data_IF_899434506929
#
_entry.id   IF_899434506929
#
_cell.length_a   1.000
_cell.length_b   1.000
_cell.length_c   1.000
_cell.angle_alpha   90.00
_cell.angle_beta   90.00
_cell.angle_gamma   90.00
#
_symmetry.space_group_name_H-M   'P 1'
#
loop_
_entity.id
_entity.type
_entity.pdbx_description
1 polymer ?
#
# COMPACT_ATOMS: atom_id res chain seq x y z
N UNK A 1 -10.19 20.13 6.34
CA UNK A 1 -9.78 19.57 5.02
C UNK A 1 -9.65 17.86 5.37
N UNK A 2 -9.94 17.18 3.95
CA UNK A 2 -9.95 15.95 4.53
C UNK A 2 -8.36 15.64 3.73
N UNK A 3 -7.52 14.78 4.75
CA UNK A 3 -6.57 14.06 4.78
C UNK A 3 -6.35 12.74 3.71
N UNK A 4 -5.66 13.04 2.46
CA UNK A 4 -5.76 11.78 1.20
C UNK A 4 -4.38 11.27 1.43
N UNK A 5 -4.53 10.39 1.60
CA UNK A 5 -3.16 9.20 2.13
C UNK A 5 -2.19 9.11 0.83
N UNK A 6 -0.73 8.72 0.71
CA UNK A 6 -0.12 8.74 -0.13
C UNK A 6 -0.37 7.56 -1.06
N UNK A 7 -1.20 6.26 -0.70
CA UNK A 7 -1.63 5.10 -1.40
C UNK A 7 -2.72 5.92 -2.21
N UNK A 8 -4.09 6.37 -1.42
CA UNK A 8 -4.88 7.48 -3.14
C UNK A 8 -4.14 7.90 -3.47
N UNK A 9 -3.04 8.87 -3.40
CA UNK A 9 -2.30 9.67 -4.49
C UNK A 9 -1.94 8.78 -5.75
N UNK A 10 -1.51 7.49 -4.91
CA UNK A 10 -1.10 6.67 -6.11
C UNK A 10 -1.64 6.53 -7.23
N UNK A 11 -3.21 6.23 -6.57
CA UNK A 11 -4.04 6.02 -8.05
C UNK A 11 -3.76 7.06 -8.81
N UNK A 12 -4.04 8.32 -9.02
CA UNK A 12 -4.01 9.29 -9.50
C UNK A 12 -2.55 9.19 -10.41
N UNK A 13 -1.17 8.87 -9.72
CA UNK A 13 -0.19 8.73 -10.59
C UNK A 13 0.13 7.70 -11.33
N UNK A 14 -0.59 6.15 -10.73
CA UNK A 14 -0.52 4.95 -11.27
C UNK A 14 -1.60 5.29 -13.09
N UNK A 15 -2.94 5.65 -12.95
CA UNK A 15 -3.96 6.11 -14.13
C UNK A 15 -3.21 7.03 -15.18
N UNK A 16 -2.38 8.14 -14.18
CA UNK A 16 -2.00 9.50 -15.25
C UNK A 16 -0.23 8.91 -16.15
N UNK A 17 0.58 7.72 -15.40
CA UNK A 17 1.96 7.08 -15.70
C UNK A 17 0.98 5.85 -16.91
N UNK A 18 -0.02 4.92 -16.81
CA UNK A 18 -0.47 4.23 -17.71
C UNK A 18 -0.64 4.39 -18.66
N UNK A 19 -1.46 5.84 -18.82
CA UNK A 19 -1.87 6.45 -20.08
C UNK A 19 -0.61 6.76 -20.83
N UNK A 20 0.41 6.99 -20.47
CA UNK A 20 1.56 7.14 -21.43
C UNK A 20 1.98 5.69 -21.65
N UNK A 21 2.10 4.74 -21.19
CA UNK A 21 3.28 3.81 -20.17
C UNK A 21 2.23 2.43 -20.17
N UNK A 22 1.29 2.06 -21.03
CA UNK A 22 0.72 0.87 -21.01
C UNK A 22 1.36 -0.84 -20.59
N UNK A 23 0.64 -1.35 -20.08
CA UNK A 23 1.47 -2.24 -19.68
C UNK A 23 2.10 -2.23 -18.34
N UNK A 24 2.57 -0.75 -18.67
CA UNK A 24 3.41 -1.12 -17.13
C UNK A 24 3.58 -1.51 -15.61
N UNK A 25 4.37 -1.88 -15.56
CA UNK A 25 4.14 -2.57 -14.01
C UNK A 25 4.42 -1.33 -13.04
N UNK A 26 3.20 -1.09 -11.86
CA UNK A 26 3.56 -0.15 -11.01
C UNK A 26 3.64 -0.68 -9.33
N UNK A 27 4.98 -0.92 -8.98
CA UNK A 27 5.68 -1.25 -7.85
C UNK A 27 4.55 -0.51 -6.54
N UNK A 28 4.06 -1.02 -5.88
CA UNK A 28 3.46 -0.96 -4.56
C UNK A 28 3.93 -1.40 -2.92
N UNK A 29 3.94 -0.84 -1.83
CA UNK A 29 4.53 -1.95 -0.25
C UNK A 29 2.97 -2.18 0.15
N UNK A 30 3.16 -3.44 0.69
CA UNK A 30 2.33 -4.46 1.29
C UNK A 30 1.06 -3.01 2.25
N UNK A 31 1.58 -1.97 2.73
CA UNK A 31 0.91 -1.16 3.45
C UNK A 31 0.17 -0.38 2.83
N UNK A 32 0.19 -1.15 1.52
CA UNK A 32 -1.38 0.34 0.30
C UNK A 32 -2.34 -0.36 0.51
N UNK A 33 -3.43 0.65 -0.19
CA UNK A 33 -4.81 0.25 -0.36
C UNK A 33 -4.98 -1.13 -0.49
N UNK A 34 -5.96 -1.98 -0.57
CA UNK A 34 -6.59 -2.90 -1.47
C UNK A 34 -6.90 -2.16 -2.93
N UNK A 35 -7.59 -1.26 -2.62
CA UNK A 35 -8.17 -0.31 -3.40
C UNK A 35 -6.91 -0.38 -4.85
N UNK A 36 -5.77 -0.27 -4.53
CA UNK A 36 -4.47 0.29 -5.50
C UNK A 36 -4.55 -0.94 -6.39
N UNK A 37 -4.96 -2.37 -6.74
CA UNK A 37 -3.79 -3.19 -7.30
C UNK A 37 -5.13 -3.42 -8.82
N UNK A 38 -6.56 -3.27 -8.08
CA UNK A 38 -7.82 -3.33 -8.84
C UNK A 38 -7.35 -1.79 -10.05
N UNK A 39 -7.29 -0.78 -9.56
CA UNK A 39 -6.94 0.58 -10.52
C UNK A 39 -5.94 0.67 -11.03
N UNK A 40 -5.02 -0.16 -10.72
CA UNK A 40 -3.78 -0.45 -12.13
C UNK A 40 -4.19 -1.20 -13.11
N UNK A 41 -5.02 -2.37 -12.51
CA UNK A 41 -5.32 -3.13 -13.83
C UNK A 41 -6.72 -2.51 -14.60
N UNK A 42 -7.15 -1.94 -14.24
CA UNK A 42 -7.85 -0.94 -15.06
C UNK A 42 -7.76 -0.50 -15.38
N UNK A 43 -6.55 0.99 -15.09
CA UNK A 43 -5.77 1.36 -16.00
C UNK A 43 -4.89 1.04 -16.99
N UNK A 44 -4.74 -0.63 -16.95
CA UNK A 44 -4.20 -1.43 -18.15
C UNK A 44 -2.56 -1.78 -17.83
N UNK A 45 -2.53 -1.41 -16.64
CA UNK A 45 -0.88 -1.49 -16.01
C UNK A 45 -0.86 -3.04 -14.87
N UNK A 46 0.07 -3.39 -14.58
CA UNK A 46 0.40 -4.75 -13.87
C UNK A 46 0.45 -3.91 -12.70
N UNK A 47 -0.02 -4.60 -11.33
CA UNK A 47 0.12 -4.25 -10.43
C UNK A 47 0.98 -5.27 -9.45
N UNK A 48 2.14 -4.83 -8.88
CA UNK A 48 3.10 -5.28 -7.58
C UNK A 48 3.19 -4.85 -6.53
N UNK A 49 2.46 -5.76 -5.79
CA UNK A 49 3.15 -5.31 -4.56
C UNK A 49 4.17 -6.40 -4.18
N UNK A 50 4.63 -5.36 -2.88
CA UNK A 50 6.19 -6.03 -2.60
C UNK A 50 6.75 -5.17 -0.90
N UNK A 51 7.67 -5.55 -0.89
CA UNK A 51 8.29 -5.45 0.60
C UNK A 51 8.63 -3.44 0.81
N UNK A 52 7.75 -3.26 2.05
CA UNK A 52 8.08 -1.98 2.49
C UNK A 52 9.61 -1.62 2.31
N UNK A 53 10.11 -0.56 1.94
CA UNK A 53 11.29 0.02 1.99
C UNK A 53 11.64 0.45 0.62
N UNK A 54 11.74 1.78 0.59
CA UNK A 54 12.35 3.06 -0.33
C UNK A 54 13.21 2.28 -1.30
N UNK A 55 14.25 1.52 -0.41
CA UNK A 55 15.53 0.74 -1.47
C UNK A 55 14.90 -0.59 -1.57
N UNK A 56 14.29 -1.00 -1.20
CA UNK A 56 13.75 -2.32 -1.67
C UNK A 56 12.79 -2.19 -2.99
N UNK A 57 11.60 -1.19 -2.61
CA UNK A 57 11.02 -0.71 -3.86
C UNK A 57 11.91 -0.03 -5.20
N UNK A 58 12.79 0.86 -5.11
CA UNK A 58 13.51 1.24 -6.05
C UNK A 58 14.15 -0.04 -6.64
N UNK A 59 14.72 -1.14 -5.70
CA UNK A 59 15.35 -2.13 -6.63
C UNK A 59 14.34 -2.74 -7.30
N UNK A 60 13.54 -3.32 -6.95
CA UNK A 60 12.22 -4.01 -7.66
C UNK A 60 12.16 -2.80 -8.61
N UNK A 61 11.69 -2.14 -9.06
CA UNK A 61 11.57 -0.65 -10.38
C UNK A 61 12.30 -1.03 -10.85
N UNK A 62 13.86 -0.77 -10.47
CA UNK A 62 15.39 -1.28 -11.32
C UNK A 62 15.23 -2.26 -12.39
N UNK A 63 14.92 -3.73 -11.88
CA UNK A 63 14.81 -4.70 -12.12
C UNK A 63 13.79 -5.32 -13.20
N UNK A 64 12.45 -4.59 -13.14
CA UNK A 64 11.50 -4.84 -14.03
C UNK A 64 11.24 -3.64 -14.65
N UNK A 65 12.37 -2.77 -15.03
CA UNK A 65 11.90 -1.31 -15.93
C UNK A 65 10.66 -0.99 -15.38
N UNK A 66 10.54 -0.51 -14.55
CA UNK A 66 9.27 0.34 -13.49
C UNK A 66 8.64 1.67 -13.89
N UNK A 67 8.00 2.09 -14.09
CA UNK A 67 8.17 3.21 -14.21
C UNK A 67 7.46 4.38 -13.28
N UNK A 68 6.85 3.64 -12.24
CA UNK A 68 6.24 4.06 -11.05
C UNK A 68 6.32 3.20 -10.00
N UNK A 69 6.67 3.40 -8.62
CA UNK A 69 6.62 2.68 -7.64
C UNK A 69 6.39 3.91 -6.43
N UNK A 70 5.66 3.32 -5.23
CA UNK A 70 5.54 4.06 -3.97
C UNK A 70 4.76 3.40 -3.10
N UNK A 71 4.98 4.05 -1.77
CA UNK A 71 4.70 3.47 -0.67
C UNK A 71 3.71 3.84 0.21
N UNK A 72 2.82 3.62 1.16
CA UNK A 72 1.77 3.86 2.01
C UNK A 72 2.43 5.40 3.11
N UNK A 73 3.65 4.88 3.07
CA UNK A 73 4.21 6.08 4.18
C UNK A 73 4.95 7.41 3.46
N UNK A 74 4.16 7.71 1.80
CA UNK A 74 4.56 8.80 0.79
C UNK A 74 5.99 8.64 0.49
N UNK A 75 6.86 7.38 0.38
CA UNK A 75 8.02 7.37 -0.58
C UNK A 75 7.25 7.68 -1.85
N UNK A 76 7.44 8.31 -2.99
CA UNK A 76 6.99 7.79 -4.52
C UNK A 76 7.47 8.32 -5.68
N UNK A 77 8.39 7.25 -6.25
CA UNK A 77 9.00 7.22 -6.94
C UNK A 77 9.08 6.90 -8.57
N UNK A 78 9.00 8.08 -9.35
CA UNK A 78 8.83 8.54 -10.35
C UNK A 78 10.06 7.71 -11.55
N UNK A 79 10.17 6.74 -12.28
CA UNK A 79 10.75 6.98 -13.66
C UNK A 79 10.01 7.08 -14.82
N UNK A 80 9.32 7.21 -14.63
CA UNK A 80 8.31 7.74 -16.67
C UNK A 80 8.51 9.16 -15.97
N UNK A 81 9.13 9.92 -17.21
CA UNK A 81 10.21 11.19 -17.00
C UNK A 81 10.89 11.48 -16.05
N UNK A 82 11.30 10.70 -15.07
CA UNK A 82 12.51 11.11 -13.84
C UNK A 82 13.55 10.13 -13.84
N UNK A 83 14.02 10.34 -12.70
CA UNK A 83 15.49 9.18 -12.11
C UNK A 83 14.68 8.11 -11.64
N UNK A 84 13.55 7.98 -11.07
CA UNK A 84 13.32 6.65 -9.99
C UNK A 84 13.83 7.03 -8.77
N UNK A 85 13.75 8.44 -8.59
CA UNK A 85 14.65 9.03 -7.11
C UNK A 85 13.02 8.80 -5.80
N UNK A 86 13.48 8.79 -4.89
CA UNK A 86 12.77 9.46 -3.62
C UNK A 86 12.28 11.08 -3.66
N UNK A 87 11.62 11.34 -4.49
CA UNK A 87 11.90 13.04 -4.96
C UNK A 87 10.23 13.25 -4.43
N UNK A 88 9.88 14.07 -2.99
CA UNK A 88 8.40 14.69 -2.97
C UNK A 88 8.43 15.87 -3.39
N UNK A 89 9.35 16.48 -3.72
CA UNK A 89 8.99 17.82 -4.70
C UNK A 89 8.70 17.43 -6.15
N UNK A 90 8.99 16.46 -6.20
CA UNK A 90 8.91 16.12 -8.06
C UNK A 90 7.27 15.41 -8.07
N UNK A 91 7.18 14.36 -6.82
CA UNK A 91 5.84 13.62 -6.69
C UNK A 91 4.63 14.91 -6.71
N UNK A 92 4.89 16.61 -5.80
CA UNK A 92 4.39 17.34 -5.81
C UNK A 92 4.03 17.96 -7.29
N UNK A 93 4.77 18.20 -7.68
CA UNK A 93 4.72 18.69 -9.49
C UNK A 93 4.30 18.03 -10.24
N UNK A 94 3.96 16.37 -10.31
CA UNK A 94 3.28 15.30 -10.89
C UNK A 94 1.62 15.84 -10.49
N UNK A 95 1.57 15.64 -9.12
CA UNK A 95 -0.08 15.72 -8.38
C UNK A 95 -0.76 17.09 -9.27
N UNK A 96 0.21 18.19 -9.10
CA UNK A 96 -0.25 19.74 -9.60
C UNK A 96 -0.32 19.98 -10.88
N UNK A 97 0.31 19.23 -11.77
CA UNK A 97 0.27 18.71 -13.41
C UNK A 97 -1.24 17.60 -13.74
N UNK A 98 -1.19 16.81 -12.61
CA UNK A 98 -2.56 15.78 -12.92
C UNK A 98 -3.50 16.99 -12.41
N UNK A 99 -3.80 17.74 -11.70
CA UNK A 99 -4.59 18.60 -11.32
C UNK A 99 -5.44 19.80 -11.82
N UNK A 100 -4.06 20.31 -12.93
CA UNK A 100 -4.18 21.54 -13.56
C UNK A 100 -5.13 21.28 -14.97
N UNK A 101 -5.14 20.10 -15.21
CA UNK A 101 -6.00 19.42 -16.13
C UNK A 101 -7.07 19.41 -16.37
N UNK A 102 -7.41 19.77 -14.83
CA UNK A 102 -9.43 18.89 -14.36
C UNK A 102 -9.74 20.76 -14.59
N UNK A 103 -11.23 20.86 -14.95
CA UNK A 103 -11.91 21.91 -14.42
C UNK A 103 -11.65 22.51 -12.96
N UNK A 104 -11.84 21.30 -12.01
CA UNK A 104 -12.03 21.73 -10.87
C UNK A 104 -11.30 20.44 -9.96
N UNK A 105 -10.22 20.81 -9.71
CA UNK A 105 -8.88 19.72 -8.33
C UNK A 105 -9.49 19.45 -7.40
N UNK A 106 -10.59 19.86 -6.67
CA UNK A 106 -11.44 19.42 -5.89
C UNK A 106 -12.38 18.54 -6.37
N UNK A 107 -12.90 18.38 -7.19
CA UNK A 107 -13.79 16.99 -7.55
C UNK A 107 -12.10 16.03 -8.03
N UNK A 108 -11.83 15.96 -8.44
CA UNK A 108 -10.45 15.11 -8.91
C UNK A 108 -10.52 14.23 -7.54
N UNK A 109 -9.76 15.17 -6.62
CA UNK A 109 -9.52 14.59 -5.33
C UNK A 109 -10.60 13.77 -4.37
N UNK A 110 -11.65 14.33 -4.32
CA UNK A 110 -13.11 13.91 -3.93
C UNK A 110 -13.60 12.26 -4.59
N UNK A 111 -13.12 12.67 -6.21
CA UNK A 111 -13.94 11.36 -6.67
C UNK A 111 -12.83 9.86 -6.51
N UNK A 112 -11.80 10.29 -5.75
CA UNK A 112 -11.01 9.16 -5.05
C UNK A 112 -11.28 7.73 -4.24
N UNK A 113 -11.61 6.65 -4.63
CA UNK A 113 -12.25 5.93 -3.58
C UNK A 113 -11.66 6.28 -1.85
N UNK A 114 -12.67 5.96 -1.36
CA UNK A 114 -12.35 5.87 0.19
C UNK A 114 -12.77 4.75 0.67
N UNK A 115 -12.12 4.35 1.88
CA UNK A 115 -12.19 3.24 2.84
C UNK A 115 -12.41 3.59 4.21
N UNK A 116 -12.96 2.42 5.08
CA UNK A 116 -12.46 2.69 6.53
C UNK A 116 -11.20 2.61 6.92
N UNK A 117 -10.18 2.58 7.39
CA UNK A 117 -8.94 2.09 8.01
C UNK A 117 -8.23 2.85 9.08
N UNK A 118 -7.82 2.18 9.82
CA UNK A 118 -6.90 2.88 10.80
C UNK A 118 -6.14 3.07 10.46
N UNK A 119 -4.96 4.19 11.49
CA UNK A 119 -3.97 4.88 11.34
C UNK A 119 -2.99 3.03 11.01
N UNK A 120 -1.40 3.69 10.93
CA UNK A 120 -0.56 2.77 11.25
C UNK A 120 -0.86 2.65 12.84
N UNK A 121 -0.72 1.36 13.34
CA UNK A 121 -0.62 1.28 14.47
C UNK A 121 0.62 0.54 14.82
N UNK A 122 1.18 1.01 16.42
CA UNK A 122 2.74 0.55 16.41
C UNK A 122 2.51 -0.86 18.41
N UNK A 123 2.80 -1.92 18.20
CA UNK A 123 2.98 -2.85 18.93
C UNK A 123 4.64 -2.45 19.63
N UNK A 124 4.74 -2.39 20.63
CA UNK A 124 6.08 -2.10 21.08
C UNK A 124 6.22 -3.52 21.81
N UNK A 125 7.77 -4.00 21.05
CA UNK A 125 8.00 -5.33 21.55
C UNK A 125 9.60 -5.12 22.01
N UNK A 126 10.40 -6.48 22.54
CA UNK A 126 11.37 -6.17 22.54
C UNK A 126 12.96 -6.59 21.50
N UNK A 127 13.44 -6.81 21.70
CA UNK A 127 14.89 -6.60 20.63
C UNK A 127 15.05 -8.04 19.77
N UNK A 128 14.87 -8.21 18.60
CA UNK A 128 14.71 -9.12 17.61
C UNK A 128 13.31 -10.11 17.76
N UNK A 129 12.16 -9.65 18.80
CA UNK A 129 10.84 -10.81 18.88
C UNK A 129 10.09 -9.89 17.79
N UNK A 130 9.75 -8.61 16.90
CA UNK A 130 8.89 -8.65 15.71
C UNK A 130 9.25 -9.73 14.92
N UNK A 131 10.31 -9.74 14.33
CA UNK A 131 10.43 -10.96 13.10
C UNK A 131 9.90 -12.35 13.97
N UNK A 132 10.34 -12.86 14.92
CA UNK A 132 10.08 -13.99 15.49
C UNK A 132 8.81 -14.52 15.63
N UNK A 133 7.73 -12.99 16.04
CA UNK A 133 6.49 -12.92 16.26
C UNK A 133 5.89 -13.18 14.94
N UNK A 134 6.26 -12.34 13.87
CA UNK A 134 5.68 -12.62 12.39
C UNK A 134 5.80 -13.79 11.57
N UNK A 135 7.23 -14.29 12.07
CA UNK A 135 7.43 -15.83 11.71
C UNK A 135 6.15 -17.00 12.31
N UNK A 136 6.43 -16.92 13.53
CA UNK A 136 5.24 -17.65 14.38
C UNK A 136 3.70 -17.42 13.83
N UNK A 137 3.00 -15.97 13.53
CA UNK A 137 1.92 -15.81 12.91
C UNK A 137 1.60 -16.48 11.66
N UNK A 138 2.86 -15.90 10.54
CA UNK A 138 2.59 -16.97 9.39
C UNK A 138 2.54 -18.21 9.41
N UNK A 139 2.93 -19.08 10.93
CA UNK A 139 3.16 -20.18 10.60
C UNK A 139 1.30 -20.96 11.09
N UNK A 140 0.44 -19.88 12.24
CA UNK A 140 -0.40 -20.45 12.83
C UNK A 140 -1.67 -19.58 11.71
N UNK A 141 -1.29 -18.78 10.71
CA UNK A 141 -2.09 -18.70 9.72
C UNK A 141 -3.14 -19.46 9.31
N UNK A 142 -4.05 -19.49 9.35
CA UNK A 142 -5.32 -20.33 8.63
C UNK A 142 -6.20 -19.56 8.75
N UNK A 143 -7.02 -19.25 7.45
CA UNK A 143 -8.04 -18.24 7.10
C UNK A 143 -8.99 -18.71 6.27
N UNK A 144 -9.90 -18.73 6.61
CA UNK A 144 -11.31 -19.82 5.56
C UNK A 144 -11.39 -18.84 4.59
N UNK A 145 -11.75 -19.66 3.16
CA UNK A 145 -11.61 -18.78 1.88
C UNK A 145 -13.16 -17.90 2.28
N UNK A 146 -13.10 -16.85 1.55
CA UNK A 146 -12.45 -16.22 -0.11
C UNK A 146 -11.04 -15.36 0.83
N UNK A 147 -10.24 -15.71 2.13
CA UNK A 147 -9.38 -14.97 2.00
C UNK A 147 -7.98 -15.50 1.46
N UNK A 148 -7.47 -14.18 1.39
CA UNK A 148 -6.29 -14.55 0.56
C UNK A 148 -4.75 -14.18 1.32
N UNK A 149 -3.49 -15.55 1.93
CA UNK A 149 -2.98 -14.83 2.57
C UNK A 149 -1.56 -14.23 1.65
N UNK A 150 -0.67 -13.27 1.89
CA UNK A 150 0.48 -13.21 1.48
C UNK A 150 1.33 -12.99 2.54
N UNK A 151 2.57 -13.47 2.45
CA UNK A 151 3.67 -13.56 3.69
C UNK A 151 4.63 -12.84 2.83
N UNK A 152 4.94 -12.14 2.23
CA UNK A 152 5.95 -11.45 1.37
C UNK A 152 6.64 -10.42 2.31
N UNK A 153 5.69 -9.43 3.31
CA UNK A 153 6.39 -8.58 3.97
C UNK A 153 5.71 -8.57 5.18
N UNK A 154 5.98 -9.60 6.09
CA UNK A 154 4.86 -9.51 7.06
C UNK A 154 3.43 -10.62 7.30
N UNK A 155 2.56 -10.76 7.68
CA UNK A 155 1.28 -11.34 7.52
C UNK A 155 0.23 -10.26 6.92
N UNK A 156 -0.07 -10.17 5.57
CA UNK A 156 -0.93 -9.63 5.21
C UNK A 156 -2.08 -10.80 4.61
N UNK A 157 -3.23 -10.74 5.11
CA UNK A 157 -4.55 -10.92 4.67
C UNK A 157 -6.16 -10.19 3.82
N UNK A 158 -6.17 -10.44 2.70
CA UNK A 158 -6.92 -9.92 1.85
C UNK A 158 -8.06 -10.55 1.94
N UNK A 159 -9.46 -9.99 1.86
CA UNK A 159 -10.68 -10.28 2.45
C UNK A 159 -11.32 -9.52 0.83
N UNK A 160 -12.44 -10.16 0.59
CA UNK A 160 -12.77 -9.10 -0.75
C UNK A 160 -13.65 -7.74 -0.88
N UNK A 161 -13.83 -7.27 0.69
CA UNK A 161 -14.28 -6.45 1.59
C UNK A 161 -13.17 -5.58 2.33
N UNK A 162 -11.70 -5.79 2.51
CA UNK A 162 -10.92 -5.02 3.27
C UNK A 162 -9.53 -5.97 3.20
N UNK A 163 -8.93 -5.57 4.13
CA UNK A 163 -7.25 -6.29 3.98
C UNK A 163 -6.67 -6.06 5.85
N UNK A 164 -5.90 -6.81 6.27
CA UNK A 164 -5.62 -6.52 7.42
C UNK A 164 -4.20 -7.03 7.26
N UNK A 165 -2.84 -6.00 8.21
CA UNK A 165 -1.57 -6.60 7.98
C UNK A 165 -1.02 -6.47 9.63
N UNK A 166 -0.15 -7.48 9.65
CA UNK A 166 1.16 -7.38 11.08
C UNK A 166 2.44 -7.42 10.51
N UNK A 167 3.56 -6.87 10.26
CA UNK A 167 4.35 -6.63 9.84
C UNK A 167 5.21 -6.47 11.01
N UNK A 168 6.90 -6.91 11.25
CA UNK A 168 8.15 -6.22 11.58
C UNK A 168 8.47 -4.83 11.07
N UNK A 169 8.60 -4.04 11.91
CA UNK A 169 9.52 -2.61 11.43
C UNK A 169 10.92 -2.87 10.84
N UNK A 170 11.52 -2.61 9.84
CA UNK A 170 12.43 -2.64 9.73
C UNK A 170 13.56 -1.60 10.57
N UNK A 171 12.85 -1.06 11.46
CA UNK A 171 14.18 0.35 11.72
C UNK A 171 13.78 0.95 13.53
N UNK A 172 12.98 -0.27 13.87
CA UNK A 172 12.44 0.33 15.53
C UNK A 172 12.06 -1.68 15.80
N UNK A 173 12.13 -2.17 16.84
CA UNK A 173 11.64 -3.06 17.53
C UNK A 173 10.02 -2.91 17.97
N UNK A 174 9.25 -2.79 16.83
CA UNK A 174 7.60 -3.32 16.68
C UNK A 174 6.88 -3.55 15.93
N UNK A 175 6.08 -4.23 16.36
CA UNK A 175 5.27 -4.67 15.09
C UNK A 175 4.25 -3.75 14.53
N UNK A 176 4.13 -3.47 13.47
CA UNK A 176 3.48 -2.55 12.70
C UNK A 176 1.96 -2.99 11.90
N UNK A 177 0.67 -2.20 12.40
CA UNK A 177 -0.45 -3.27 12.08
C UNK A 177 -1.23 -2.43 11.06
N UNK A 178 -1.62 -2.25 10.20
CA UNK A 178 -2.29 -1.43 9.37
C UNK A 178 -3.92 -2.36 9.28
N UNK A 179 -5.27 -1.53 9.41
CA UNK A 179 -6.37 -2.71 9.36
C UNK A 179 -7.07 -1.78 7.49
N UNK A 180 -7.93 -2.22 6.85
CA UNK A 180 -8.62 -1.53 5.52
C UNK A 180 -10.32 -2.46 5.57
N UNK A 181 -11.26 -1.83 5.65
CA UNK A 181 -12.62 -2.22 5.65
C UNK A 181 -13.31 -1.18 4.38
N UNK A 182 -14.03 -2.14 3.63
CA UNK A 182 -15.16 -1.25 2.96
C UNK A 182 -16.15 -0.67 3.63
N UNK A 183 -16.66 -0.82 4.45
CA UNK A 183 -17.22 -1.17 5.67
C UNK A 183 -16.38 -0.68 7.28
N UNK A 184 -17.39 0.36 7.91
CA UNK A 184 -17.61 0.00 9.55
C UNK A 184 -17.00 -1.07 10.27
N UNK A 185 -18.30 -1.76 9.47
CA UNK A 185 -18.30 -3.45 9.94
C UNK A 185 -17.13 -4.63 9.39
N UNK A 186 -16.78 -4.22 8.31
CA UNK A 186 -15.93 -4.66 7.63
C UNK A 186 -14.16 -4.68 8.50
N UNK A 187 -14.05 -3.48 8.66
CA UNK A 187 -13.11 -2.73 9.35
C UNK A 187 -12.79 -3.61 10.68
N UNK A 188 -13.44 -3.41 11.81
CA UNK A 188 -14.23 -3.92 13.17
C UNK A 188 -13.44 -5.59 12.88
N UNK A 189 -14.70 -6.05 11.97
CA UNK A 189 -14.64 -7.71 11.44
C UNK A 189 -13.18 -8.31 11.46
N UNK A 190 -12.11 -7.56 10.18
CA UNK A 190 -10.95 -7.77 9.73
C UNK A 190 -9.95 -7.37 11.30
N UNK A 191 -9.85 -6.19 11.59
CA UNK A 191 -8.78 -6.43 12.91
C UNK A 191 -9.30 -6.78 14.16
N UNK A 192 -10.46 -7.57 14.43
CA UNK A 192 -11.01 -8.51 15.52
C UNK A 192 -10.08 -9.98 15.12
N UNK A 193 -10.28 -10.26 13.80
CA UNK A 193 -9.65 -11.51 13.57
C UNK A 193 -7.63 -11.97 13.47
N UNK A 194 -6.95 -10.76 13.25
CA UNK A 194 -6.03 -10.65 13.28
C UNK A 194 -5.78 -10.27 14.42
N UNK A 195 -6.38 -9.79 15.76
CA UNK A 195 -5.96 -9.10 16.75
C UNK A 195 -6.19 -10.56 17.54
N UNK A 196 -7.20 -11.41 17.51
CA UNK A 196 -7.17 -12.83 17.72
C UNK A 196 -6.21 -13.37 17.61
N UNK A 197 -5.52 -13.61 16.70
CA UNK A 197 -4.46 -14.37 15.97
C UNK A 197 -3.07 -13.81 16.74
N UNK A 198 -2.92 -12.69 16.93
CA UNK A 198 -2.09 -11.77 17.69
C UNK A 198 -2.03 -12.05 19.64
N UNK A 199 -2.79 -12.71 20.38
CA UNK A 199 -3.11 -13.42 21.20
C UNK A 199 -2.81 -14.64 21.72
N UNK A 200 -2.64 -15.81 20.66
CA UNK A 200 -2.39 -16.70 20.64
C UNK A 200 -0.94 -17.02 21.16
#
# INVERSE_FOLDING_TARGET
GQNIYPDRQMLLFAQDVLARVPGGTIVFDVKCSQRLAPAIRAAGGVALMYKTGHSLIKAKMRELDAPLGGEMSGHIFFKERWFGFDDGSYAGARLLEILSRAPNAAAVLEALPDSFSTPELNVACAEGEPHRLVAELQALADFAAPAQVNTIDGLRVDWPDGFGLIRASNTTPVLVLRFEGQTAAALARIEAELLALLRR
#
